data_IF_880824699234
#
_entry.id   IF_880824699234
#
_cell.length_a   1.000
_cell.length_b   1.000
_cell.length_c   1.000
_cell.angle_alpha   90.00
_cell.angle_beta   90.00
_cell.angle_gamma   90.00
#
_symmetry.space_group_name_H-M   'P 1'
#
loop_
_entity.id
_entity.type
_entity.pdbx_description
1 polymer ?
#
# COMPACT_ATOMS: atom_id res chain seq x y z
N UNK A 1 -9.65 3.16 3.74
CA UNK A 1 -9.93 2.91 2.51
C UNK A 1 -10.71 4.44 1.91
N UNK A 2 -9.89 4.80 0.84
CA UNK A 2 -10.16 5.83 -0.04
C UNK A 2 -11.30 5.51 -0.69
N UNK A 3 -12.01 6.54 -1.10
CA UNK A 3 -13.86 6.50 -1.65
C UNK A 3 -13.42 5.78 -3.06
N UNK A 4 -12.69 5.48 -3.39
CA UNK A 4 -12.94 4.94 -5.02
C UNK A 4 -13.55 3.58 -5.47
N UNK A 5 -15.01 3.20 -4.36
CA UNK A 5 -15.66 2.88 -5.12
C UNK A 5 -16.39 3.57 -5.96
N UNK A 6 -16.22 4.54 -6.25
CA UNK A 6 -16.60 5.79 -7.39
C UNK A 6 -16.34 4.93 -8.27
N UNK A 7 -17.18 4.96 -9.47
CA UNK A 7 -17.23 4.63 -10.80
C UNK A 7 -16.37 5.43 -11.74
N UNK A 8 -15.69 5.12 -12.51
CA UNK A 8 -14.51 5.84 -13.45
C UNK A 8 -13.16 6.50 -12.82
N UNK A 9 -13.52 6.40 -11.34
CA UNK A 9 -11.79 6.68 -10.64
C UNK A 9 -10.93 5.38 -11.46
N UNK A 10 -9.65 5.96 -12.26
CA UNK A 10 -8.61 5.11 -12.83
C UNK A 10 -8.00 4.99 -11.66
N UNK A 11 -7.45 5.12 -10.24
CA UNK A 11 -6.69 4.28 -9.77
C UNK A 11 -6.52 2.66 -9.28
N UNK A 12 -5.51 2.47 -8.87
CA UNK A 12 -4.97 1.09 -8.56
C UNK A 12 -6.10 0.91 -7.63
N UNK A 13 -6.41 1.16 -6.47
CA UNK A 13 -7.73 1.08 -6.08
C UNK A 13 -8.86 0.31 -6.64
N UNK A 14 -9.29 1.09 -7.10
CA UNK A 14 -10.33 0.77 -8.19
C UNK A 14 -10.24 0.01 -9.32
N UNK A 15 -8.76 -0.18 -9.78
CA UNK A 15 -9.09 -1.81 -10.68
C UNK A 15 -9.23 -2.82 -9.92
N UNK A 16 -8.41 -3.10 -8.49
CA UNK A 16 -8.20 -4.03 -7.88
C UNK A 16 -9.55 -4.25 -7.31
N UNK A 17 -10.59 -3.62 -6.91
CA UNK A 17 -12.15 -3.54 -6.18
C UNK A 17 -13.06 -4.21 -7.87
N UNK A 18 -12.54 -3.27 -8.93
CA UNK A 18 -13.28 -4.17 -10.29
C UNK A 18 -12.92 -5.35 -10.32
N UNK A 19 -11.66 -5.60 -10.60
CA UNK A 19 -10.80 -7.39 -10.73
C UNK A 19 -11.81 -8.68 -9.33
N UNK A 20 -11.58 -7.73 -8.12
CA UNK A 20 -12.30 -8.80 -7.29
C UNK A 20 -13.34 -9.29 -7.15
N UNK A 21 -14.14 -7.74 -7.68
CA UNK A 21 -15.49 -8.35 -7.34
C UNK A 21 -16.38 -7.81 -6.86
N UNK A 22 -17.71 -7.82 -6.59
CA UNK A 22 -18.59 -6.86 -5.82
C UNK A 22 -18.49 -7.41 -4.54
N UNK A 23 -17.96 -8.41 -4.35
CA UNK A 23 -17.58 -8.99 -2.39
C UNK A 23 -16.54 -7.98 -1.70
N UNK A 24 -15.64 -8.13 -2.38
CA UNK A 24 -14.75 -7.29 -2.08
C UNK A 24 -15.10 -5.76 -1.30
N UNK A 25 -15.99 -4.86 -2.36
CA UNK A 25 -16.44 -4.01 -2.27
C UNK A 25 -17.26 -3.83 -1.07
N UNK A 26 -18.32 -4.95 -0.48
CA UNK A 26 -19.35 -5.12 0.46
C UNK A 26 -18.71 -5.23 1.46
N UNK A 27 -17.47 -6.17 1.52
CA UNK A 27 -16.59 -6.53 2.89
C UNK A 27 -16.10 -4.95 3.33
N UNK A 28 -15.27 -4.06 2.29
CA UNK A 28 -14.78 -2.70 2.51
C UNK A 28 -15.87 -2.07 3.37
N UNK A 29 -16.78 -1.87 2.68
CA UNK A 29 -18.24 -1.16 2.79
C UNK A 29 -18.58 -1.49 4.81
N UNK A 30 -18.79 -2.95 5.29
CA UNK A 30 -19.02 -3.55 6.50
C UNK A 30 -17.84 -3.35 6.82
N UNK A 31 -16.67 -2.83 7.05
CA UNK A 31 -15.55 -3.01 7.56
C UNK A 31 -15.88 -1.72 8.06
N UNK A 32 -15.77 -0.45 7.01
CA UNK A 32 -15.62 0.98 7.33
C UNK A 32 -17.41 1.57 7.92
N UNK A 33 -18.47 0.87 7.97
CA UNK A 33 -19.50 0.74 8.70
C UNK A 33 -19.56 0.91 9.98
N UNK A 34 -18.64 -0.70 10.01
CA UNK A 34 -18.40 -0.72 11.95
C UNK A 34 -17.45 0.19 12.30
N UNK A 35 -16.24 0.45 12.03
CA UNK A 35 -15.55 0.92 12.38
C UNK A 35 -16.09 2.55 12.41
N UNK A 36 -17.34 3.00 11.68
CA UNK A 36 -17.78 4.50 12.22
C UNK A 36 -16.83 5.73 12.05
N UNK A 37 -15.80 6.07 11.49
CA UNK A 37 -14.99 6.76 10.94
C UNK A 37 -13.91 6.35 10.17
N UNK A 38 -13.26 7.41 8.97
CA UNK A 38 -12.48 7.53 8.23
C UNK A 38 -11.14 6.52 8.54
N UNK A 39 -10.79 5.81 7.85
CA UNK A 39 -9.09 4.81 8.04
C UNK A 39 -8.20 6.18 7.94
N UNK A 40 -7.57 5.97 9.04
CA UNK A 40 -6.68 6.84 9.80
C UNK A 40 -5.12 6.58 8.65
N UNK A 41 -4.53 7.87 8.30
CA UNK A 41 -3.38 7.57 7.05
C UNK A 41 -2.34 6.81 8.13
N UNK A 42 -1.60 5.97 7.23
CA UNK A 42 -0.44 4.78 7.95
C UNK A 42 -0.41 3.88 8.33
N UNK A 43 -2.10 3.72 8.62
CA UNK A 43 -2.37 2.19 8.85
C UNK A 43 -2.86 1.39 8.09
N UNK A 44 -3.34 -0.19 8.39
CA UNK A 44 -3.55 -0.71 7.50
C UNK A 44 -4.73 -2.02 7.37
N UNK A 45 -5.75 -2.53 6.75
CA UNK A 45 -6.84 -3.54 6.92
C UNK A 45 -6.31 -4.68 5.86
N UNK A 46 -6.82 -5.95 6.66
CA UNK A 46 -6.67 -6.83 5.26
C UNK A 46 -8.42 -7.24 5.23
N UNK A 47 -8.37 -7.84 3.83
CA UNK A 47 -9.85 -8.69 3.50
C UNK A 47 -9.13 -9.94 2.57
N UNK A 48 -9.60 -10.91 2.52
CA UNK A 48 -9.80 -11.85 1.49
C UNK A 48 -9.89 -11.08 -0.03
N UNK A 49 -9.21 -11.77 -0.81
CA UNK A 49 -9.28 -11.24 -2.43
C UNK A 49 -9.95 -11.04 -3.23
N UNK A 50 -11.09 -12.32 -2.76
CA UNK A 50 -12.09 -12.55 -3.87
C UNK A 50 -11.90 -13.35 -5.11
N UNK A 51 -11.73 -12.39 -6.40
CA UNK A 51 -11.52 -12.99 -7.53
C UNK A 51 -10.30 -12.89 -8.05
N UNK A 52 -9.49 -12.11 -7.31
CA UNK A 52 -7.97 -11.87 -7.46
C UNK A 52 -7.03 -12.82 -7.23
N UNK A 53 -5.51 -13.50 -8.04
CA UNK A 53 -5.26 -14.49 -7.66
C UNK A 53 -3.87 -14.47 -6.64
N UNK A 54 -4.90 -13.71 -5.23
CA UNK A 54 -3.77 -13.70 -4.23
C UNK A 54 -4.87 -14.26 -3.23
N UNK A 55 -4.18 -14.42 -2.04
CA UNK A 55 -5.16 -14.25 -0.83
C UNK A 55 -5.66 -13.71 -0.13
N UNK A 56 -5.05 -12.50 -0.01
CA UNK A 56 -5.74 -11.39 0.64
C UNK A 56 -5.28 -9.97 -0.23
N UNK A 57 -6.26 -9.15 0.27
CA UNK A 57 -5.55 -7.77 -0.24
C UNK A 57 -5.20 -6.96 0.98
N UNK A 58 -4.39 -5.98 1.10
CA UNK A 58 -3.83 -5.28 2.36
C UNK A 58 -4.25 -3.66 1.84
N UNK A 59 -5.46 -3.59 2.72
CA UNK A 59 -5.99 -1.56 2.69
C UNK A 59 -4.70 -0.25 3.15
N UNK A 60 -4.23 0.13 2.63
CA UNK A 60 -3.82 1.47 3.56
C UNK A 60 -3.98 2.68 2.90
N UNK A 61 -3.93 3.93 3.80
CA UNK A 61 -4.38 5.06 3.22
C UNK A 61 -3.09 5.59 3.24
N UNK A 62 -2.29 6.04 2.20
CA UNK A 62 -0.91 6.82 1.77
C UNK A 62 -1.51 8.68 2.41
N UNK A 63 -0.54 9.04 2.59
CA UNK A 63 -0.20 10.45 2.88
C UNK A 63 -0.74 11.42 1.47
N UNK A 64 -1.47 12.50 1.72
CA UNK A 64 -1.64 13.81 0.30
C UNK A 64 -1.23 15.01 0.64
N UNK A 65 0.02 15.11 -0.48
CA UNK A 65 0.75 16.29 -0.43
C UNK A 65 0.13 17.19 -0.80
N UNK A 66 -0.21 18.60 -0.01
CA UNK A 66 -0.82 19.31 -0.14
C UNK A 66 -0.16 20.65 0.30
N UNK A 67 1.25 21.16 -1.00
CA UNK A 67 2.29 21.98 -0.71
C UNK A 67 3.63 21.18 -1.00
N UNK A 68 4.00 21.29 0.52
CA UNK A 68 5.55 20.99 0.66
C UNK A 68 5.39 19.45 1.06
N UNK A 69 6.44 18.85 0.83
CA UNK A 69 6.58 17.44 1.61
C UNK A 69 6.85 17.82 3.43
N UNK A 70 6.54 17.12 4.37
CA UNK A 70 6.65 17.24 5.56
C UNK A 70 7.50 16.09 5.95
N UNK A 71 7.94 16.04 6.93
CA UNK A 71 8.51 14.95 7.83
C UNK A 71 7.43 13.74 8.41
N UNK A 72 6.18 14.31 8.79
CA UNK A 72 5.02 13.90 9.17
C UNK A 72 4.92 13.11 8.05
N UNK A 73 4.63 13.46 6.68
CA UNK A 73 3.93 12.70 5.15
C UNK A 73 5.02 11.93 5.20
N UNK A 74 6.10 12.11 5.26
CA UNK A 74 7.42 10.58 5.04
C UNK A 74 7.17 9.81 6.05
N UNK A 75 6.87 10.05 7.45
CA UNK A 75 6.87 9.03 9.18
C UNK A 75 5.15 8.41 8.54
N UNK A 76 4.01 9.44 7.76
CA UNK A 76 2.93 8.30 7.54
C UNK A 76 2.90 7.09 6.68
N UNK A 77 3.36 7.57 5.45
CA UNK A 77 4.26 6.78 4.42
C UNK A 77 4.96 5.74 4.61
N UNK A 78 5.82 5.50 5.43
CA UNK A 78 6.65 4.15 6.44
C UNK A 78 5.87 3.79 6.74
N UNK A 79 4.58 4.41 7.61
CA UNK A 79 3.59 3.71 8.25
C UNK A 79 2.86 2.68 7.43
N UNK A 80 2.60 3.18 6.34
CA UNK A 80 1.67 2.52 5.17
C UNK A 80 2.43 0.72 5.26
N UNK A 81 3.71 1.25 4.67
CA UNK A 81 4.09 -0.60 4.18
C UNK A 81 4.53 -1.17 5.92
N UNK A 82 5.03 -0.32 6.96
CA UNK A 82 4.96 -1.11 8.35
C UNK A 82 4.38 -1.63 8.24
N UNK A 83 3.12 -1.24 8.91
CA UNK A 83 1.32 -1.52 9.23
C UNK A 83 1.00 -2.81 8.03
N UNK A 84 1.20 -2.81 6.66
CA UNK A 84 1.03 -3.97 5.95
C UNK A 84 1.60 -5.25 6.09
N UNK A 85 3.20 -4.87 6.23
CA UNK A 85 4.17 -5.93 6.88
C UNK A 85 3.85 -6.68 7.85
N UNK A 86 3.22 -5.62 9.03
CA UNK A 86 3.02 -6.34 10.19
C UNK A 86 1.80 -7.42 10.30
N UNK A 87 0.68 -6.86 9.24
CA UNK A 87 -0.63 -7.68 8.54
C UNK A 87 -0.39 -8.66 8.35
N UNK A 88 0.80 -8.79 7.52
CA UNK A 88 1.21 -9.82 6.49
C UNK A 88 1.86 -10.98 7.69
N UNK A 89 2.55 -10.30 8.77
CA UNK A 89 3.07 -11.38 9.76
C UNK A 89 2.28 -12.56 10.36
N UNK A 90 1.51 -11.07 11.11
CA UNK A 90 0.23 -11.55 11.83
C UNK A 90 -0.76 -12.29 10.86
N UNK A 91 -1.14 -12.67 9.80
CA UNK A 91 -1.44 -13.56 8.96
C UNK A 91 -0.63 -14.50 8.24
N UNK A 92 0.29 -15.04 8.97
CA UNK A 92 1.33 -15.56 8.62
C UNK A 92 1.46 -15.34 6.55
N UNK A 93 1.78 -14.56 5.92
CA UNK A 93 2.05 -14.83 4.84
C UNK A 93 3.31 -14.47 4.31
N UNK A 94 3.71 -15.34 3.52
CA UNK A 94 5.40 -15.60 3.00
C UNK A 94 5.66 -14.31 1.54
N UNK A 95 4.75 -13.90 1.21
CA UNK A 95 5.11 -13.06 0.17
C UNK A 95 4.05 -11.73 0.12
N UNK A 96 4.24 -10.40 -0.31
CA UNK A 96 3.76 -8.90 -0.17
C UNK A 96 3.95 -8.22 -1.29
N UNK A 97 2.99 -7.64 -2.30
CA UNK A 97 3.26 -6.78 -3.31
C UNK A 97 2.53 -5.91 -2.88
N UNK A 98 3.57 -4.16 -3.39
CA UNK A 98 3.62 -3.13 -2.99
C UNK A 98 3.15 -2.50 -4.39
N UNK A 99 2.08 -1.78 -4.01
CA UNK A 99 2.66 -0.37 -5.75
C UNK A 99 2.75 0.83 -5.04
N UNK A 100 3.12 1.66 -6.24
CA UNK A 100 3.62 3.05 -5.47
C UNK A 100 2.70 3.74 -4.75
N UNK A 101 2.79 3.90 -3.49
CA UNK A 101 1.77 4.22 -2.56
C UNK A 101 1.59 6.22 -2.57
N UNK A 102 0.69 6.39 -2.58
CA UNK A 102 0.49 8.55 -2.95
C UNK A 102 1.46 8.62 -3.58
N UNK A 103 2.02 8.07 -4.51
CA UNK A 103 2.89 9.20 -6.01
C UNK A 103 2.07 9.35 -7.04
N UNK A 104 0.84 8.95 -7.02
CA UNK A 104 -0.22 9.36 -8.18
C UNK A 104 -0.88 10.64 -7.91
N UNK A 105 -2.26 10.71 -7.41
CA UNK A 105 -3.00 11.81 -7.14
C UNK A 105 -3.16 12.36 -5.82
N UNK A 106 -2.13 11.79 -5.03
CA UNK A 106 -1.78 12.10 -4.03
C UNK A 106 -0.13 13.14 -3.81
N UNK A 107 0.12 13.01 -4.80
CA UNK A 107 1.00 13.79 -5.44
C UNK A 107 2.68 14.21 -4.57
N UNK A 108 2.67 12.75 -3.83
CA UNK A 108 4.06 12.16 -2.94
C UNK A 108 5.05 12.25 -4.57
N UNK A 109 6.26 12.99 -3.73
CA UNK A 109 7.42 12.83 -4.64
C UNK A 109 7.84 11.38 -5.36
N UNK A 110 8.05 10.91 -6.55
CA UNK A 110 8.10 9.66 -6.63
C UNK A 110 9.53 8.97 -5.84
N UNK A 111 10.71 9.88 -6.19
CA UNK A 111 12.10 9.32 -5.73
C UNK A 111 12.12 8.75 -4.62
N UNK A 112 11.28 10.14 -3.43
CA UNK A 112 11.36 10.11 -1.97
C UNK A 112 10.14 8.55 -1.64
N UNK A 113 9.36 8.87 -2.30
CA UNK A 113 8.48 7.58 -2.13
C UNK A 113 9.61 6.32 -2.47
N UNK A 114 9.91 6.06 -3.42
CA UNK A 114 10.78 5.21 -3.61
C UNK A 114 11.78 4.42 -2.36
N UNK A 115 12.35 5.77 -1.92
CA UNK A 115 13.53 5.63 -1.23
C UNK A 115 12.93 4.89 0.68
N UNK A 116 11.58 5.99 0.68
CA UNK A 116 10.84 5.11 2.29
C UNK A 116 10.27 4.26 2.06
N UNK A 117 10.30 3.61 0.47
CA UNK A 117 9.28 2.38 0.77
C UNK A 117 10.67 1.27 0.76
N UNK A 118 11.61 1.16 0.03
CA UNK A 118 12.92 0.45 0.40
C UNK A 118 13.20 0.19 1.86
N UNK A 119 13.23 1.45 2.01
CA UNK A 119 14.08 1.42 3.54
C UNK A 119 13.20 1.50 4.67
N UNK A 120 11.70 1.08 4.61
CA UNK A 120 10.81 1.34 5.76
C UNK A 120 10.62 -0.40 5.58
N UNK A 121 10.58 -1.11 4.36
CA UNK A 121 10.24 -2.89 4.09
C UNK A 121 11.95 -3.49 4.75
N UNK A 122 12.62 -2.98 4.29
CA UNK A 122 14.15 -3.68 4.54
C UNK A 122 13.96 -3.99 5.93
N UNK A 123 14.27 -2.52 6.71
CA UNK A 123 14.43 -2.26 7.91
C UNK A 123 13.33 -3.36 8.46
N UNK A 124 12.47 -3.23 8.43
CA UNK A 124 11.11 -3.87 8.60
C UNK A 124 11.60 -5.62 8.73
N UNK A 125 11.67 -6.23 7.47
CA UNK A 125 12.52 -7.55 7.00
C UNK A 125 13.89 -7.88 7.97
N UNK A 126 14.53 -6.64 8.42
CA UNK A 126 15.83 -6.93 9.38
C UNK A 126 15.71 -7.12 10.93
N UNK A 127 14.60 -6.53 11.50
CA UNK A 127 14.50 -5.70 12.77
C UNK A 127 12.81 -7.01 13.79
N UNK A 128 12.38 -7.59 12.31
CA UNK A 128 10.99 -8.35 13.00
C UNK A 128 11.43 -9.43 12.80
N UNK A 129 10.73 -10.58 13.71
CA UNK A 129 11.09 -12.34 13.55
C UNK A 129 9.36 -11.97 12.15
N UNK A 130 9.50 -12.64 11.28
CA UNK A 130 8.15 -12.57 10.33
C UNK A 130 8.73 -13.34 9.43
N UNK A 131 7.35 -14.10 8.63
CA UNK A 131 7.13 -15.03 7.78
C UNK A 131 7.36 -14.26 6.32
N UNK A 132 7.26 -12.90 5.97
CA UNK A 132 7.68 -12.48 4.99
C UNK A 132 9.07 -12.75 4.43
N UNK A 133 9.07 -14.01 3.29
CA UNK A 133 10.35 -13.70 2.83
C UNK A 133 10.94 -12.96 1.61
N UNK A 134 9.34 -12.46 0.66
CA UNK A 134 9.33 -11.87 -0.28
C UNK A 134 8.54 -10.43 -0.64
N UNK A 135 9.19 -9.43 -1.05
CA UNK A 135 8.49 -8.22 -1.38
C UNK A 135 8.09 -8.14 -2.84
N UNK A 136 7.28 -7.10 -3.41
CA UNK A 136 7.66 -6.74 -4.80
C UNK A 136 6.83 -5.64 -4.53
N UNK A 137 8.27 -4.43 -5.20
CA UNK A 137 7.75 -3.53 -5.47
C UNK A 137 7.30 -3.22 -7.19
N UNK A 138 5.49 -3.05 -7.63
CA UNK A 138 4.98 -2.97 -8.72
C UNK A 138 4.92 -2.05 -9.06
N UNK A 139 5.62 -1.36 -10.30
CA UNK A 139 5.72 -0.09 -10.36
C UNK A 139 4.73 -0.14 -11.95
N UNK A 140 4.14 0.69 -12.34
CA UNK A 140 3.62 1.13 -13.24
C UNK A 140 4.10 2.21 -14.41
N UNK A 141 4.77 3.12 -13.85
CA UNK A 141 5.42 3.79 -15.02
C UNK A 141 6.92 3.59 -15.22
N UNK A 142 6.99 3.78 -16.44
CA UNK A 142 8.51 3.94 -16.74
C UNK A 142 9.48 4.82 -15.92
N UNK A 143 9.23 5.79 -15.41
CA UNK A 143 10.30 7.25 -14.48
C UNK A 143 10.16 6.19 -12.90
N UNK A 144 8.85 5.53 -12.20
CA UNK A 144 8.75 4.48 -11.19
C UNK A 144 9.76 3.31 -11.24
N UNK A 145 10.00 2.57 -12.31
CA UNK A 145 10.49 1.26 -12.72
C UNK A 145 12.09 2.19 -12.53
N UNK A 146 12.54 3.30 -13.19
CA UNK A 146 13.94 3.08 -13.42
C UNK A 146 14.27 3.82 -11.72
N UNK A 147 13.24 4.74 -10.47
CA UNK A 147 13.58 4.63 -9.74
C UNK A 147 14.30 3.78 -8.88
N UNK A 148 13.16 2.62 -9.01
CA UNK A 148 13.39 1.81 -8.87
C UNK A 148 14.40 0.14 -8.48
N UNK A 149 14.51 0.31 -10.22
CA UNK A 149 15.55 -0.38 -10.42
C UNK A 149 17.21 0.41 -9.52
N UNK A 150 17.79 1.52 -9.79
CA UNK A 150 18.90 1.92 -9.64
C UNK A 150 18.85 2.01 -8.43
N UNK A 151 17.66 1.89 -6.86
CA UNK A 151 17.50 2.10 -5.60
C UNK A 151 17.68 1.04 -5.43
N UNK A 152 17.83 -0.40 -6.03
CA UNK A 152 17.68 -1.82 -5.50
C UNK A 152 19.03 -1.87 -5.75
N UNK A 153 19.48 -1.88 -7.17
CA UNK A 153 20.74 -2.40 -7.77
C UNK A 153 22.14 -1.67 -7.14
N UNK A 154 21.82 -0.84 -6.21
CA UNK A 154 22.86 -0.20 -5.08
C UNK A 154 23.42 -0.61 -4.15
N UNK A 155 22.30 -1.82 -3.55
CA UNK A 155 22.71 -2.34 -2.53
C UNK A 155 23.30 -3.77 -2.67
#
# INVERSE_FOLDING_TARGET
MTGCYIPGHTCIDNCIHTYAGVQLRYNCFQKMQKQGFEEPTGQAKITPAYNLPCRYVLHTVGPIINGHLTKKDCDLLAGCYTSCLQLATDYHLESVAFCCISTGVFHFPNEKAAEIAIASTTDFLKQNDTTVKKVVFNVFKENDKQIYERLLGSN
#
